data_IF_129601649364
#
_entry.id   IF_129601649364
#
_cell.length_a   1.000
_cell.length_b   1.000
_cell.length_c   1.000
_cell.angle_alpha   90.00
_cell.angle_beta   90.00
_cell.angle_gamma   90.00
#
_symmetry.space_group_name_H-M   'P 1'
#
loop_
_entity.id
_entity.type
_entity.pdbx_description
1 polymer ?
#
# COMPACT_ATOMS: atom_id res chain seq x y z
N UNK A 1 8.16 -12.79 11.68
CA UNK A 1 7.99 -13.26 10.06
C UNK A 1 6.26 -12.67 9.82
N UNK A 2 5.67 -11.91 9.52
CA UNK A 2 4.18 -11.78 9.16
C UNK A 2 4.15 -12.06 8.22
N UNK A 3 3.49 -13.22 8.17
CA UNK A 3 3.21 -14.07 6.61
C UNK A 3 1.70 -13.85 6.09
N UNK A 4 1.43 -12.75 6.94
CA UNK A 4 -0.62 -12.50 6.66
C UNK A 4 -0.28 -11.74 5.42
N UNK A 5 -1.39 -11.89 4.95
CA UNK A 5 -1.97 -10.85 3.47
C UNK A 5 -2.40 -9.33 4.38
N UNK A 6 -1.78 -8.67 3.65
CA UNK A 6 -2.68 -7.36 4.05
C UNK A 6 -3.98 -7.18 3.99
N UNK A 7 -5.00 -6.83 4.80
CA UNK A 7 -6.15 -6.69 4.52
C UNK A 7 -7.08 -5.66 3.98
N UNK A 8 -7.99 -5.28 3.73
CA UNK A 8 -8.61 -3.52 3.08
C UNK A 8 -8.63 -2.68 4.76
N UNK A 9 -8.63 -3.00 5.54
CA UNK A 9 -8.77 -2.62 7.12
C UNK A 9 -7.73 -1.50 6.51
N UNK A 10 -6.21 -1.72 6.58
CA UNK A 10 -5.20 -0.91 6.25
C UNK A 10 -5.30 0.41 5.00
N UNK A 11 -6.14 -0.03 3.87
CA UNK A 11 -6.63 0.79 3.00
C UNK A 11 -7.34 2.06 3.51
N UNK A 12 -8.36 1.99 4.46
CA UNK A 12 -9.32 2.49 4.56
C UNK A 12 -8.71 3.25 5.80
N UNK A 13 -8.31 2.93 6.50
CA UNK A 13 -7.24 3.66 7.44
C UNK A 13 -6.38 5.01 7.05
N UNK A 14 -6.03 4.78 5.87
CA UNK A 14 -4.68 5.36 5.13
C UNK A 14 -5.95 6.51 4.33
N UNK A 15 -7.12 6.06 3.98
CA UNK A 15 -7.72 6.72 2.85
C UNK A 15 -8.88 7.93 3.90
N UNK A 16 -9.12 7.25 5.30
CA UNK A 16 -10.09 8.16 5.88
C UNK A 16 -8.60 9.05 6.27
N UNK A 17 -7.62 8.77 6.99
CA UNK A 17 -6.32 10.00 7.44
C UNK A 17 -6.58 10.92 6.15
N UNK A 18 -6.70 10.56 5.01
CA UNK A 18 -6.13 11.30 3.24
C UNK A 18 -7.26 12.53 3.79
N UNK A 19 -8.34 11.72 4.09
CA UNK A 19 -9.90 12.57 4.04
C UNK A 19 -9.67 13.82 4.99
N UNK A 20 -9.36 13.29 6.60
CA UNK A 20 -9.57 13.98 7.63
C UNK A 20 -8.61 15.29 7.66
N UNK A 21 -7.61 14.93 6.52
CA UNK A 21 -6.16 16.02 7.29
C UNK A 21 -5.88 16.84 5.73
N UNK A 22 -6.42 16.06 4.89
CA UNK A 22 -6.56 16.89 3.69
C UNK A 22 -5.39 17.08 2.84
N UNK A 23 -4.66 15.85 2.90
CA UNK A 23 -4.23 15.24 2.17
C UNK A 23 -4.19 14.81 0.73
N UNK A 24 -3.04 15.26 -0.10
CA UNK A 24 -3.19 15.21 -1.71
C UNK A 24 -3.04 13.36 -2.52
N UNK A 25 -1.94 12.65 -0.97
CA UNK A 25 -1.80 11.58 -1.61
C UNK A 25 -1.98 10.50 -0.37
N UNK A 26 -2.04 9.28 -0.73
CA UNK A 26 -2.05 8.01 0.20
C UNK A 26 -1.10 7.35 -0.37
N UNK A 27 -0.67 6.50 0.88
CA UNK A 27 -0.07 5.18 0.84
C UNK A 27 -0.04 3.98 1.17
N UNK A 28 0.25 3.04 1.04
CA UNK A 28 0.20 1.92 1.86
C UNK A 28 1.60 1.25 1.79
N UNK A 29 2.39 0.99 2.57
CA UNK A 29 3.60 0.22 2.56
C UNK A 29 4.41 -0.85 3.50
N UNK A 30 4.33 -2.03 2.85
CA UNK A 30 4.36 -3.56 2.98
C UNK A 30 5.50 -4.21 2.90
N UNK A 31 6.30 -5.10 3.53
CA UNK A 31 6.62 -6.00 3.13
C UNK A 31 6.42 -7.52 3.09
N UNK A 32 4.58 -7.71 2.75
CA UNK A 32 3.80 -8.89 2.50
C UNK A 32 3.42 -8.65 0.98
N UNK A 33 2.32 -9.42 0.62
CA UNK A 33 1.63 -8.66 -0.34
C UNK A 33 -0.41 -8.31 0.09
N UNK A 34 -0.54 -7.54 -0.71
CA UNK A 34 -2.28 -7.19 -0.63
C UNK A 34 -3.33 -7.99 -1.06
N UNK A 35 -4.45 -8.22 -0.18
CA UNK A 35 -5.52 -9.35 -0.62
C UNK A 35 -6.45 -8.09 -1.48
N UNK A 36 -6.95 -8.79 -2.70
CA UNK A 36 -7.92 -8.42 -3.97
C UNK A 36 -8.54 -7.26 -3.35
N UNK A 37 -9.14 -7.58 -2.21
CA UNK A 37 -9.95 -6.29 -1.91
C UNK A 37 -9.32 -5.16 -1.80
N UNK A 38 -8.33 -5.09 -0.64
CA UNK A 38 -7.12 -4.08 -0.98
C UNK A 38 -6.86 -3.29 -1.92
N UNK A 39 -6.35 -4.21 -3.24
CA UNK A 39 -6.37 -3.60 -4.07
C UNK A 39 -7.26 -2.71 -4.61
N UNK A 40 -8.29 -3.47 -4.83
CA UNK A 40 -9.65 -3.01 -5.41
C UNK A 40 -10.32 -1.52 -4.36
N UNK A 41 -10.03 -1.55 -3.20
CA UNK A 41 -9.82 -0.43 -2.52
C UNK A 41 -8.82 0.70 -2.84
N UNK A 42 -7.94 0.34 -2.48
CA UNK A 42 -6.44 1.20 -3.14
C UNK A 42 -6.81 2.03 -4.63
N UNK A 43 -6.88 1.43 -5.43
CA UNK A 43 -7.52 2.33 -6.89
C UNK A 43 -8.83 2.68 -6.90
N UNK A 44 -9.63 2.43 -6.21
CA UNK A 44 -10.89 3.57 -6.25
C UNK A 44 -10.79 4.99 -5.30
N UNK A 45 -9.67 5.32 -4.32
CA UNK A 45 -9.36 6.42 -3.44
C UNK A 45 -7.92 6.49 -4.10
N UNK A 46 -7.13 6.46 -5.31
CA UNK A 46 -6.16 7.07 -5.33
C UNK A 46 -4.35 6.57 -4.28
N UNK A 47 -5.08 5.49 -3.85
CA UNK A 47 -3.78 5.04 -2.59
C UNK A 47 -2.58 4.30 -3.58
N UNK A 48 -1.93 4.57 -3.00
CA UNK A 48 -0.30 4.19 -3.64
C UNK A 48 -0.34 2.70 -2.67
N UNK A 49 -0.08 1.58 -3.66
CA UNK A 49 0.75 0.41 -2.49
C UNK A 49 1.88 0.19 -2.97
N UNK A 50 2.78 -0.45 -2.00
CA UNK A 50 4.40 -0.58 -2.38
C UNK A 50 4.39 -2.14 -1.04
N UNK A 51 4.37 -2.94 -2.50
CA UNK A 51 4.57 -4.22 -2.00
C UNK A 51 6.20 -4.94 -1.86
N UNK A 52 6.34 -5.92 -1.06
CA UNK A 52 7.39 -6.51 -1.12
C UNK A 52 8.35 -6.66 -3.02
N UNK A 53 7.19 -6.67 -3.71
CA UNK A 53 7.83 -6.94 -5.19
C UNK A 53 8.20 -5.59 -5.56
N UNK A 54 8.04 -4.44 -4.90
CA UNK A 54 7.93 -3.00 -5.72
C UNK A 54 9.28 -2.45 -4.63
N UNK A 55 9.56 -3.34 -3.46
CA UNK A 55 10.41 -3.18 -3.13
C UNK A 55 11.39 -3.66 -3.47
N UNK A 56 11.46 -4.90 -4.01
CA UNK A 56 12.42 -5.93 -4.17
C UNK A 56 13.06 -4.89 -5.66
N UNK A 57 12.40 -4.45 -6.77
CA UNK A 57 12.84 -3.42 -7.54
C UNK A 57 13.85 -2.32 -7.33
N UNK A 58 13.18 -1.22 -5.91
CA UNK A 58 13.83 -0.57 -5.80
C UNK A 58 15.30 -0.73 -5.04
N UNK A 59 15.17 -2.21 -4.28
CA UNK A 59 16.63 -2.41 -4.13
C UNK A 59 17.48 -2.73 -5.12
N UNK A 60 17.31 -3.80 -6.29
CA UNK A 60 17.52 -4.18 -7.45
C UNK A 60 18.13 -3.03 -8.75
N UNK A 61 17.35 -1.72 -8.81
CA UNK A 61 17.89 -0.57 -9.12
C UNK A 61 19.17 -0.02 -8.72
N UNK A 62 19.36 -0.18 -7.57
CA UNK A 62 20.94 0.35 -7.01
C UNK A 62 22.15 -0.30 -7.18
N UNK A 63 21.71 -1.15 -8.15
CA UNK A 63 23.33 -2.22 -8.64
C UNK A 63 23.56 -1.66 -9.81
N UNK A 64 23.13 -0.76 -10.37
CA UNK A 64 23.77 -0.23 -11.38
C UNK A 64 24.42 1.06 -11.68
#
# INVERSE_FOLDING_TARGET
HYSGLVKDSAVRQVVTGLKMYGCSHAMVVTNSTYSATARRLAAGNDCVLVDRKSLALFTDSKSK
#
